data_IF_585032580435
#
_entry.id   IF_585032580435
#
_cell.length_a   1.000
_cell.length_b   1.000
_cell.length_c   1.000
_cell.angle_alpha   90.00
_cell.angle_beta   90.00
_cell.angle_gamma   90.00
#
_symmetry.space_group_name_H-M   'P 1'
#
loop_
_entity.id
_entity.type
_entity.pdbx_description
1 polymer ?
#
# COMPACT_ATOMS: atom_id res chain seq x y z
N UNK A 1 4.26 63.86 14.52
CA UNK A 1 5.16 63.41 13.87
C UNK A 1 5.10 61.66 13.51
N UNK A 2 5.64 61.19 11.93
CA UNK A 2 4.55 60.45 11.67
C UNK A 2 5.77 58.52 12.08
N UNK A 3 5.30 57.87 11.74
CA UNK A 3 5.41 56.46 11.12
C UNK A 3 4.95 54.95 12.30
N UNK A 4 3.92 54.05 11.57
CA UNK A 4 3.17 53.52 10.61
C UNK A 4 3.97 51.82 10.87
N UNK A 5 3.63 50.79 11.02
CA UNK A 5 3.34 49.61 11.26
C UNK A 5 4.42 49.07 12.14
N UNK A 6 4.88 47.79 12.26
CA UNK A 6 4.61 46.26 11.80
C UNK A 6 3.92 45.54 12.78
N UNK A 7 2.81 44.45 12.07
CA UNK A 7 3.20 43.15 12.72
C UNK A 7 2.25 43.00 13.89
N UNK A 8 0.96 43.15 13.29
CA UNK A 8 -0.78 42.21 14.51
C UNK A 8 -0.16 40.84 13.99
N UNK A 9 0.64 39.77 14.69
CA UNK A 9 0.44 38.52 14.58
C UNK A 9 -0.84 38.04 15.49
N UNK A 10 -2.26 38.54 15.68
CA UNK A 10 -3.09 37.75 15.99
C UNK A 10 -3.17 36.18 16.05
N UNK A 11 -2.45 35.28 17.47
CA UNK A 11 -2.62 34.38 17.95
C UNK A 11 -4.12 33.97 18.02
N UNK A 12 -4.66 33.73 17.03
CA UNK A 12 -6.44 33.30 17.45
C UNK A 12 -6.19 31.43 17.22
N UNK A 13 -5.69 31.19 18.84
CA UNK A 13 -6.05 29.58 19.25
C UNK A 13 -7.72 29.64 18.58
N UNK A 14 -7.59 29.29 17.42
CA UNK A 14 -8.90 28.25 17.45
C UNK A 14 -9.03 26.98 18.24
N UNK A 15 -9.76 27.06 19.08
CA UNK A 15 -10.26 25.92 19.88
C UNK A 15 -11.36 25.41 19.17
N UNK A 16 -10.72 24.73 17.96
CA UNK A 16 -12.14 24.12 17.65
C UNK A 16 -12.50 22.55 18.44
N UNK A 17 -13.53 23.18 19.18
CA UNK A 17 -14.83 21.77 19.50
C UNK A 17 -15.17 20.94 18.03
N UNK A 18 -14.11 20.34 17.33
CA UNK A 18 -14.36 19.72 16.19
C UNK A 18 -13.68 18.36 16.09
N UNK A 19 -15.18 17.68 16.51
CA UNK A 19 -14.68 15.96 16.34
C UNK A 19 -13.60 16.06 14.98
N UNK A 20 -13.10 15.09 14.92
CA UNK A 20 -12.21 14.45 13.57
C UNK A 20 -12.95 13.98 13.30
N UNK A 21 -14.44 14.25 12.27
CA UNK A 21 -15.13 13.68 11.17
C UNK A 21 -14.38 13.87 10.12
N UNK A 22 -13.26 13.05 9.31
CA UNK A 22 -12.99 13.21 8.20
C UNK A 22 -13.61 13.19 7.35
N UNK A 23 -14.30 14.28 6.77
CA UNK A 23 -14.75 14.22 5.73
C UNK A 23 -14.71 13.74 4.45
N UNK A 24 -14.27 12.61 4.40
CA UNK A 24 -13.93 11.81 3.27
C UNK A 24 -14.79 12.53 1.41
N UNK A 25 -14.02 13.02 1.40
CA UNK A 25 -15.16 13.52 -0.09
C UNK A 25 -15.44 12.22 -0.85
N UNK A 26 -17.03 12.52 -0.88
CA UNK A 26 -17.68 11.36 -1.48
C UNK A 26 -16.72 10.25 -2.64
N UNK A 27 -16.28 9.37 -2.03
CA UNK A 27 -15.08 8.37 -2.61
C UNK A 27 -15.83 7.67 -3.94
N UNK A 28 -14.83 8.85 -4.60
CA UNK A 28 -14.99 8.56 -6.23
C UNK A 28 -14.44 7.54 -6.00
N UNK A 29 -14.92 6.56 -7.66
CA UNK A 29 -14.68 5.39 -8.12
C UNK A 29 -13.15 5.45 -8.73
N UNK A 30 -12.19 5.31 -7.89
CA UNK A 30 -10.85 5.40 -8.53
C UNK A 30 -10.65 7.25 -8.50
N UNK A 31 -9.59 7.15 -8.99
CA UNK A 31 -8.32 8.82 -9.30
C UNK A 31 -7.18 8.50 -9.36
N UNK A 32 -6.19 10.10 -9.66
CA UNK A 32 -5.35 10.00 -9.31
C UNK A 32 -4.63 10.74 -8.12
N UNK A 33 -3.97 9.67 -7.79
CA UNK A 33 -3.26 10.39 -6.42
C UNK A 33 -2.03 10.09 -6.29
N UNK A 34 -1.66 11.94 -5.46
CA UNK A 34 -0.03 11.96 -5.87
C UNK A 34 0.36 12.48 -4.30
N UNK A 35 1.66 11.99 -4.05
CA UNK A 35 2.08 12.81 -2.51
C UNK A 35 2.86 11.65 -1.67
N UNK A 36 3.62 12.28 -1.02
CA UNK A 36 3.84 11.07 -0.02
C UNK A 36 2.87 10.70 1.05
N UNK A 37 2.07 10.91 0.86
CA UNK A 37 1.25 9.98 1.61
C UNK A 37 -0.37 9.81 1.42
N UNK A 38 -1.05 8.89 1.57
CA UNK A 38 -2.58 9.33 1.42
C UNK A 38 -3.51 8.30 1.94
N UNK A 39 -4.72 8.27 1.79
CA UNK A 39 -5.87 7.01 2.52
C UNK A 39 -6.61 6.96 0.83
N UNK A 40 -7.57 5.92 1.41
CA UNK A 40 -8.21 5.96 0.03
C UNK A 40 -9.49 4.55 0.46
N UNK A 41 -10.35 4.51 0.14
CA UNK A 41 -11.55 3.90 0.32
C UNK A 41 -12.29 3.17 -0.98
N UNK A 42 -12.90 1.81 -0.60
CA UNK A 42 -13.79 1.36 -1.52
C UNK A 42 -14.97 2.64 -1.77
N UNK A 43 -15.80 2.88 -2.75
CA UNK A 43 -16.79 3.53 -2.96
C UNK A 43 -18.17 3.22 -1.66
N UNK A 44 -18.62 3.85 -0.87
CA UNK A 44 -19.76 4.12 -0.19
C UNK A 44 -18.94 3.35 1.29
N UNK A 45 -17.87 3.33 2.00
CA UNK A 45 -16.99 3.12 2.92
C UNK A 45 -17.79 3.94 3.84
N UNK A 46 -18.01 3.76 5.07
CA UNK A 46 -17.71 2.51 5.84
C UNK A 46 -19.17 1.36 5.69
N UNK A 47 -20.14 2.15 4.61
CA UNK A 47 -21.06 1.38 4.32
C UNK A 47 -20.52 0.33 3.23
N UNK A 48 -21.80 -0.70 2.80
CA UNK A 48 -21.28 -1.36 1.88
C UNK A 48 -21.07 -0.61 0.24
N UNK A 49 -20.36 -1.43 -0.68
CA UNK A 49 -19.83 -0.99 -1.77
C UNK A 49 -21.26 -1.62 -3.04
N UNK A 50 -20.96 -0.94 -4.04
CA UNK A 50 -22.06 -1.30 -4.68
C UNK A 50 -21.75 -2.61 -5.62
N UNK A 51 -22.60 -3.19 -6.62
CA UNK A 51 -22.54 -4.14 -7.26
C UNK A 51 -21.55 -3.56 -8.77
N UNK A 52 -21.27 -4.08 -9.34
CA UNK A 52 -20.57 -4.02 -10.66
C UNK A 52 -19.74 -2.89 -10.99
N UNK A 53 -18.43 -2.14 -9.79
CA UNK A 53 -17.84 -1.57 -9.71
C UNK A 53 -16.44 -2.15 -10.36
N UNK A 54 -16.05 -0.93 -10.84
CA UNK A 54 -14.61 -1.17 -11.46
C UNK A 54 -13.69 -0.03 -11.33
N UNK A 55 -12.83 -0.07 -9.76
CA UNK A 55 -12.68 1.57 -9.88
C UNK A 55 -11.01 1.36 -9.79
N UNK A 56 -10.10 2.12 -10.05
CA UNK A 56 -8.77 2.24 -10.62
C UNK A 56 -8.20 3.40 -10.02
N UNK A 57 -7.05 3.20 -8.80
CA UNK A 57 -6.82 4.05 -8.32
C UNK A 57 -5.10 4.08 -8.72
N UNK A 58 -4.91 5.32 -9.95
CA UNK A 58 -3.14 5.40 -9.50
C UNK A 58 -2.40 6.48 -8.61
N UNK A 59 -1.60 5.45 -7.77
CA UNK A 59 -0.91 6.34 -7.01
C UNK A 59 0.43 5.99 -7.40
N UNK A 60 1.18 7.62 -7.00
CA UNK A 60 2.17 7.79 -7.37
C UNK A 60 2.96 8.82 -6.74
N UNK A 61 4.33 8.58 -5.79
CA UNK A 61 4.81 9.10 -4.89
C UNK A 61 6.11 9.53 -5.40
N UNK A 62 6.72 10.91 -5.06
CA UNK A 62 7.90 11.70 -5.65
C UNK A 62 8.83 10.72 -5.91
N UNK A 63 9.42 11.19 -7.50
CA UNK A 63 10.51 10.26 -7.94
C UNK A 63 11.87 9.57 -7.06
N UNK A 64 12.45 8.51 -7.11
CA UNK A 64 13.44 7.80 -6.43
C UNK A 64 12.74 7.19 -5.05
N UNK A 65 11.82 7.13 -5.10
CA UNK A 65 11.04 6.62 -3.92
C UNK A 65 9.85 4.95 -4.31
N UNK A 66 9.89 4.46 -3.37
CA UNK A 66 8.91 3.52 -2.99
C UNK A 66 7.65 3.56 -2.77
N UNK A 67 6.61 3.17 -3.17
CA UNK A 67 5.41 3.08 -2.32
C UNK A 67 4.84 1.94 -1.24
N UNK A 68 4.88 2.07 0.04
CA UNK A 68 4.03 1.25 1.00
C UNK A 68 2.87 1.38 0.83
N UNK A 69 2.21 0.40 0.54
CA UNK A 69 1.13 0.30 0.70
C UNK A 69 0.21 -0.98 1.75
N UNK A 70 -1.13 -0.10 2.73
CA UNK A 70 -1.28 -1.29 3.93
C UNK A 70 -2.67 -0.73 3.82
N UNK A 71 -3.14 -2.18 3.95
CA UNK A 71 -4.65 -2.11 4.34
C UNK A 71 -5.18 -2.07 5.42
N UNK A 72 -6.05 -1.00 6.12
CA UNK A 72 -6.48 -0.95 7.30
C UNK A 72 -7.76 -1.77 7.82
N UNK A 73 -8.21 -1.71 7.25
CA UNK A 73 -9.97 -2.67 6.64
C UNK A 73 -10.29 -3.20 5.74
N UNK A 74 -10.53 -4.42 5.71
CA UNK A 74 -10.59 -5.12 4.23
C UNK A 74 -11.89 -6.46 4.19
N UNK A 75 -13.00 -6.31 3.57
CA UNK A 75 -13.94 -6.95 3.77
C UNK A 75 -14.75 -7.32 2.85
N UNK A 76 -14.56 -8.32 1.63
CA UNK A 76 -15.12 -8.28 0.38
C UNK A 76 -15.95 -9.72 -0.21
N UNK A 77 -16.31 -9.99 -0.68
CA UNK A 77 -16.68 -11.36 -0.74
C UNK A 77 -15.85 -12.61 -0.60
N UNK A 78 -16.34 -13.12 -0.21
CA UNK A 78 -15.20 -14.51 0.40
C UNK A 78 -15.48 -15.67 -1.12
N UNK A 79 -14.08 -16.01 -2.33
CA UNK A 79 -14.05 -16.67 -2.91
C UNK A 79 -13.04 -17.50 -2.72
N UNK A 80 -12.71 -18.80 -2.87
CA UNK A 80 -11.42 -19.47 -3.02
C UNK A 80 -10.50 -19.29 -3.74
N UNK A 81 -10.54 -18.80 -5.25
CA UNK A 81 -10.04 -17.95 -6.44
C UNK A 81 -10.18 -16.60 -6.59
N UNK A 82 -10.80 -15.64 -5.64
CA UNK A 82 -11.33 -14.16 -5.65
C UNK A 82 -11.60 -14.11 -7.17
N UNK A 83 -12.68 -15.21 -7.94
CA UNK A 83 -13.17 -14.66 -9.30
C UNK A 83 -14.40 -13.78 -8.89
N UNK A 84 -15.07 -13.22 -8.24
CA UNK A 84 -16.59 -12.50 -8.01
C UNK A 84 -15.40 -11.41 -7.55
N UNK A 85 -15.81 -10.66 -6.29
CA UNK A 85 -14.99 -9.06 -5.69
C UNK A 85 -13.75 -9.71 -5.14
N UNK A 86 -12.97 -8.25 -5.66
CA UNK A 86 -11.47 -8.78 -5.63
C UNK A 86 -10.90 -7.13 -6.03
N UNK A 87 -9.66 -7.10 -5.12
CA UNK A 87 -8.53 -6.35 -4.69
C UNK A 87 -7.60 -6.73 -5.71
N UNK A 88 -7.06 -5.83 -7.27
CA UNK A 88 -5.70 -6.37 -7.09
C UNK A 88 -4.89 -5.18 -7.47
N UNK A 89 -3.57 -5.41 -6.85
CA UNK A 89 -2.48 -4.69 -6.50
C UNK A 89 -1.18 -4.92 -8.03
N UNK A 90 -1.14 -3.70 -8.53
CA UNK A 90 -0.40 -3.47 -9.42
C UNK A 90 0.98 -2.63 -9.26
N UNK A 91 2.29 -2.93 -9.47
CA UNK A 91 3.88 -2.79 -9.02
C UNK A 91 3.98 -1.71 -10.68
N UNK A 92 3.45 -0.59 -10.57
CA UNK A 92 3.37 0.16 -11.85
C UNK A 92 2.53 0.54 -12.62
N UNK A 93 2.18 1.41 -13.42
CA UNK A 93 0.91 1.40 -14.60
C UNK A 93 1.50 0.37 -15.87
N UNK A 94 0.52 0.02 -16.82
CA UNK A 94 0.72 -0.41 -18.00
C UNK A 94 -0.10 -1.47 -18.03
N UNK A 95 -0.35 -2.67 -19.07
CA UNK A 95 -0.94 -3.84 -19.18
C UNK A 95 -0.07 -4.71 -18.53
N UNK A 96 1.61 -4.52 -19.34
CA UNK A 96 2.40 -5.62 -18.14
C UNK A 96 3.00 -5.13 -16.73
N UNK A 97 2.29 -4.62 -16.15
CA UNK A 97 2.51 -4.24 -14.75
C UNK A 97 2.57 -5.51 -13.88
N UNK A 98 3.72 -5.93 -13.40
CA UNK A 98 3.41 -7.16 -12.34
C UNK A 98 2.16 -6.61 -10.84
N UNK A 99 1.49 -8.30 -11.02
CA UNK A 99 0.46 -8.31 -10.43
C UNK A 99 1.42 -8.56 -8.63
N UNK A 100 1.56 -7.87 -8.00
CA UNK A 100 1.43 -7.64 -6.93
C UNK A 100 0.58 -9.09 -5.52
N UNK A 101 -0.73 -8.76 -6.03
CA UNK A 101 -1.56 -9.73 -5.64
C UNK A 101 -2.90 -9.62 -5.97
N UNK A 102 -3.82 -10.61 -5.77
CA UNK A 102 -5.30 -10.54 -5.98
C UNK A 102 -5.82 -10.68 -4.36
N UNK A 103 -6.27 -10.11 -3.95
CA UNK A 103 -7.16 -10.45 -2.18
C UNK A 103 -8.66 -10.23 -2.52
N UNK A 104 -9.46 -11.26 -1.55
CA UNK A 104 -10.62 -10.74 -1.35
C UNK A 104 -11.17 -11.95 0.10
N UNK A 105 -12.44 -11.72 0.21
CA UNK A 105 -12.75 -12.16 1.67
C UNK A 105 -12.77 -11.24 2.35
N UNK A 106 -12.27 -11.63 4.23
CA UNK A 106 -12.25 -11.19 4.98
C UNK A 106 -10.87 -10.98 6.21
N UNK A 107 -10.04 -11.74 5.31
CA UNK A 107 -8.58 -11.21 6.02
C UNK A 107 -7.78 -10.62 5.25
N UNK A 108 -7.29 -9.65 5.93
CA UNK A 108 -6.62 -8.23 5.33
C UNK A 108 -5.37 -8.85 5.22
N UNK A 109 -5.39 -7.85 3.55
CA UNK A 109 -3.99 -8.46 2.93
C UNK A 109 -2.90 -7.86 3.79
N UNK A 110 -1.40 -8.45 3.54
CA UNK A 110 -0.38 -7.91 4.31
C UNK A 110 0.30 -6.96 3.84
N UNK A 111 1.12 -5.82 4.35
CA UNK A 111 1.74 -4.56 3.51
C UNK A 111 2.25 -5.08 2.51
N UNK A 112 2.09 -4.25 1.37
CA UNK A 112 2.99 -4.38 0.23
C UNK A 112 3.55 -3.24 0.05
N UNK A 113 5.15 -3.89 -0.95
CA UNK A 113 5.66 -2.65 -1.24
C UNK A 113 5.88 -2.60 -3.03
N UNK A 114 5.54 -1.52 -3.68
CA UNK A 114 6.47 -1.34 -5.02
C UNK A 114 7.73 -1.44 -5.71
N UNK A 115 8.17 -1.66 -6.37
CA UNK A 115 9.64 -1.66 -6.90
C UNK A 115 9.34 -0.33 -7.87
N UNK A 116 8.87 0.64 -7.71
CA UNK A 116 9.02 2.04 -8.48
C UNK A 116 8.35 2.79 -7.82
N UNK A 117 8.27 3.92 -8.19
CA UNK A 117 7.22 5.45 -7.63
C UNK A 117 5.85 5.50 -7.50
N UNK A 118 5.25 4.13 -8.79
CA UNK A 118 4.29 3.73 -8.92
C UNK A 118 3.46 2.38 -8.35
N UNK A 119 1.72 2.61 -7.96
CA UNK A 119 1.53 1.58 -7.45
C UNK A 119 -0.29 1.79 -8.47
N UNK A 120 -0.64 0.86 -8.47
CA UNK A 120 -2.35 0.59 -9.27
C UNK A 120 -3.02 -0.50 -8.50
N UNK A 121 -4.33 0.29 -7.90
CA UNK A 121 -5.08 -0.35 -7.14
C UNK A 121 -6.02 -0.32 -7.74
N UNK A 122 -6.23 -1.96 -8.21
CA UNK A 122 -7.86 -2.21 -8.91
C UNK A 122 -9.13 -2.65 -8.02
N UNK A 123 -10.30 -1.91 -7.74
CA UNK A 123 -11.34 -2.82 -7.11
C UNK A 123 -12.53 -3.36 -8.42
N UNK A 124 -12.77 -4.45 -8.83
CA UNK A 124 -13.76 -4.94 -9.39
C UNK A 124 -14.61 -5.97 -8.44
N UNK A 125 -16.15 -5.71 -9.05
CA UNK A 125 -17.21 -6.27 -8.28
C UNK A 125 -17.93 -6.92 -9.27
N UNK A 126 -18.88 -8.13 -8.82
CA UNK A 126 -19.91 -8.79 -9.69
C UNK A 126 -21.25 -8.04 -9.18
N UNK A 127 -22.34 -8.82 -9.74
CA UNK A 127 -23.36 -8.55 -10.02
C UNK A 127 -24.28 -8.62 -8.04
N UNK A 128 -23.79 -9.29 -7.40
CA UNK A 128 -24.29 -9.71 -6.00
C UNK A 128 -23.27 -9.78 -4.60
N UNK A 129 -23.68 -9.70 -3.34
CA UNK A 129 -22.80 -10.14 -2.46
C UNK A 129 -21.77 -8.85 -1.93
N UNK A 130 -22.52 -7.72 -1.57
CA UNK A 130 -21.81 -6.47 -1.00
C UNK A 130 -21.38 -6.66 0.09
N UNK A 131 -20.11 -6.24 0.81
CA UNK A 131 -19.57 -6.28 1.36
C UNK A 131 -19.20 -4.56 2.34
N UNK A 132 -18.46 -3.96 3.17
CA UNK A 132 -18.15 -2.88 3.74
C UNK A 132 -16.94 -2.33 3.00
N UNK A 133 -16.46 -3.07 2.00
CA UNK A 133 -14.87 -3.27 1.21
C UNK A 133 -13.52 -2.90 1.98
N UNK A 134 -13.23 -1.79 2.21
CA UNK A 134 -11.28 -1.10 2.25
C UNK A 134 -11.61 -0.19 2.56
N UNK A 135 -10.57 0.37 3.44
CA UNK A 135 -9.97 1.52 3.90
C UNK A 135 -8.54 1.00 3.59
N UNK A 136 -7.65 1.74 2.61
CA UNK A 136 -6.03 1.54 2.46
C UNK A 136 -5.52 3.40 3.03
N UNK A 137 -3.67 3.13 3.09
CA UNK A 137 -3.26 4.01 3.10
C UNK A 137 -1.91 3.64 2.53
N UNK A 138 -1.56 5.09 1.58
CA UNK A 138 -0.18 4.66 1.12
C UNK A 138 0.86 5.86 2.01
N UNK A 139 2.23 5.33 2.01
CA UNK A 139 3.27 6.19 2.21
C UNK A 139 4.64 6.01 1.11
N UNK A 140 5.43 7.21 0.75
CA UNK A 140 6.61 6.79 0.36
C UNK A 140 7.17 6.55 1.26
N UNK A 141 8.63 6.33 0.57
CA UNK A 141 9.68 5.50 1.37
C UNK A 141 10.81 5.30 0.29
N UNK A 142 12.42 5.40 0.92
CA UNK A 142 13.34 5.33 0.45
C UNK A 142 13.17 3.68 -0.06
N UNK A 143 13.67 3.56 -1.53
CA UNK A 143 13.50 2.65 -2.24
C UNK A 143 14.57 1.40 -1.14
N UNK A 144 15.10 0.55 -0.63
CA UNK A 144 15.73 0.12 0.24
C UNK A 144 16.84 0.03 -0.08
N UNK A 145 17.53 1.56 0.62
CA UNK A 145 18.93 1.70 0.38
C UNK A 145 19.51 0.75 0.94
N UNK A 146 20.39 0.05 -0.24
CA UNK A 146 21.18 -0.79 -0.24
C UNK A 146 21.93 -0.64 1.30
N UNK A 147 21.08 -1.73 1.99
CA UNK A 147 21.09 -1.32 3.35
C UNK A 147 22.96 -2.55 3.75
N UNK A 148 24.32 -1.43 4.00
CA UNK A 148 24.89 -1.53 4.96
C UNK A 148 24.21 -2.95 6.20
N UNK A 149 24.73 -4.05 5.45
CA UNK A 149 23.93 -4.64 6.80
C UNK A 149 24.04 -4.73 8.09
N UNK A 150 23.46 -3.85 8.55
CA UNK A 150 23.90 -3.03 10.26
C UNK A 150 22.49 -3.80 11.20
N UNK A 151 21.61 -3.30 10.50
CA UNK A 151 20.28 -4.01 10.90
C UNK A 151 18.93 -4.32 10.01
N UNK A 152 18.50 -5.74 9.47
CA UNK A 152 17.44 -6.43 8.69
C UNK A 152 17.03 -7.54 9.69
N UNK A 153 15.73 -7.20 9.97
CA UNK A 153 14.92 -8.36 10.41
C UNK A 153 14.76 -10.02 9.26
N UNK A 154 14.68 -9.40 8.01
CA UNK A 154 14.90 -10.74 7.11
C UNK A 154 15.10 -10.22 5.66
N UNK A 155 15.18 -10.90 5.12
CA UNK A 155 15.82 -10.41 3.34
C UNK A 155 17.39 -10.39 3.32
N UNK A 156 17.44 -9.76 1.78
CA UNK A 156 18.72 -9.61 1.19
C UNK A 156 19.51 -9.84 -0.12
N UNK A 157 20.41 -9.62 -0.69
CA UNK A 157 21.32 -9.96 -1.80
C UNK A 157 21.65 -11.50 -0.98
N UNK A 158 22.05 -12.53 -2.20
CA UNK A 158 22.54 -13.23 -1.49
C UNK A 158 23.46 -13.88 -3.36
N UNK A 159 24.49 -13.66 -3.23
CA UNK A 159 25.48 -13.89 -3.91
C UNK A 159 26.34 -15.04 -3.97
N UNK A 160 25.87 -15.98 -3.48
CA UNK A 160 26.54 -17.45 -3.49
C UNK A 160 26.63 -18.48 -4.38
N UNK A 161 26.96 -19.72 -4.53
CA UNK A 161 26.84 -20.29 -5.31
C UNK A 161 25.97 -21.52 -4.51
N UNK A 162 25.92 -21.59 -3.15
CA UNK A 162 25.08 -22.61 -2.08
C UNK A 162 24.94 -21.57 -1.11
N UNK A 163 23.69 -21.87 -0.42
CA UNK A 163 23.52 -20.94 0.65
C UNK A 163 21.75 -21.76 1.17
N UNK A 164 21.45 -21.35 2.14
CA UNK A 164 20.00 -21.16 2.45
C UNK A 164 19.82 -19.72 3.28
N UNK A 165 18.64 -19.77 3.21
CA UNK A 165 17.88 -18.28 3.74
C UNK A 165 16.87 -19.25 4.90
N UNK A 166 16.28 -18.46 5.82
CA UNK A 166 15.45 -18.89 6.66
C UNK A 166 14.59 -17.74 7.16
N UNK A 167 13.47 -18.12 7.67
CA UNK A 167 12.48 -17.09 8.26
C UNK A 167 12.82 -16.69 9.25
N UNK A 168 12.33 -15.24 9.83
CA UNK A 168 12.67 -14.54 10.99
C UNK A 168 12.47 -15.44 11.99
N UNK A 169 13.46 -15.93 12.69
CA UNK A 169 13.19 -16.45 14.18
C UNK A 169 13.22 -17.87 14.10
N UNK A 170 13.58 -18.28 13.31
CA UNK A 170 13.96 -19.76 12.91
C UNK A 170 15.19 -20.35 13.16
N UNK A 171 15.65 -21.00 13.85
CA UNK A 171 14.40 -22.12 14.42
C UNK A 171 14.04 -21.74 15.92
N UNK A 172 13.98 -21.11 16.26
CA UNK A 172 13.55 -20.58 17.37
C UNK A 172 12.53 -20.13 18.12
N UNK A 173 11.69 -19.55 16.89
CA UNK A 173 9.91 -19.36 17.28
C UNK A 173 9.61 -18.85 16.15
N UNK A 174 8.46 -18.59 16.04
CA UNK A 174 7.37 -18.49 15.10
C UNK A 174 7.59 -16.82 14.07
N UNK A 175 7.08 -17.04 12.86
CA UNK A 175 7.47 -15.59 12.35
C UNK A 175 7.09 -14.41 12.70
N UNK A 176 7.23 -13.06 12.82
CA UNK A 176 6.75 -11.90 13.32
C UNK A 176 5.18 -11.55 12.28
N UNK A 177 4.02 -11.33 13.09
CA UNK A 177 3.24 -10.89 11.75
C UNK A 177 3.66 -9.67 11.11
N UNK A 178 3.20 -9.90 9.80
CA UNK A 178 3.13 -8.49 8.54
C UNK A 178 4.47 -7.93 8.35
N UNK A 179 5.48 -8.95 8.57
CA UNK A 179 6.95 -8.68 8.04
C UNK A 179 6.77 -9.21 6.53
N UNK A 180 7.84 -7.96 5.67
CA UNK A 180 7.78 -8.56 4.77
C UNK A 180 9.01 -8.83 4.01
N UNK A 181 9.56 -10.14 3.94
CA UNK A 181 10.74 -10.40 3.52
C UNK A 181 11.20 -10.49 2.26
N UNK A 182 12.43 -9.74 1.30
CA UNK A 182 12.63 -9.96 0.35
C UNK A 182 14.28 -10.51 -0.03
N UNK A 183 14.37 -11.65 -0.78
CA UNK A 183 15.30 -12.02 -1.29
C UNK A 183 15.79 -11.96 -2.59
N UNK A 184 16.83 -11.38 -3.39
CA UNK A 184 17.86 -11.39 -4.31
C UNK A 184 18.66 -12.36 -4.44
N UNK A 185 18.14 -13.48 -5.62
CA UNK A 185 19.23 -14.54 -5.15
C UNK A 185 19.60 -13.99 -6.97
N UNK A 186 21.43 -14.08 -7.24
CA UNK A 186 22.13 -13.84 -8.24
C UNK A 186 23.38 -15.15 -8.15
N UNK A 187 22.94 -15.55 -9.38
CA UNK A 187 23.67 -16.88 -9.83
C UNK A 187 25.03 -16.08 -10.46
N UNK A 188 26.06 -17.16 -10.36
CA UNK A 188 27.10 -16.99 -11.14
C UNK A 188 27.23 -16.97 -12.16
N UNK A 189 27.51 -15.97 -13.24
CA UNK A 189 27.28 -15.81 -14.60
C UNK A 189 27.55 -17.03 -15.75
N UNK A 190 28.12 -17.93 -14.93
CA UNK A 190 28.75 -18.77 -15.94
C UNK A 190 28.46 -20.61 -15.97
N UNK A 191 27.50 -20.61 -15.02
CA UNK A 191 27.17 -22.17 -14.55
C UNK A 191 25.85 -22.37 -15.57
N UNK A 192 25.75 -21.77 -16.92
CA UNK A 192 24.67 -22.58 -17.28
C UNK A 192 25.70 -23.47 -18.60
N UNK A 193 25.26 -24.84 -17.91
CA UNK A 193 26.08 -25.65 -19.02
C UNK A 193 24.77 -26.84 -19.21
#
# INVERSE_FOLDING_TARGET
MWFIATNLALWVMLVGQGSCQQNFPRTTCGGEMEGDTGQFASPGFPQDYRPNLNCVWNIKVPEGRVVFLSFRFFALEMNARCMYDHVSVFNGRGKDAQLLGKFCGTFRPGALVSTSNEIVVKMATDDSTENRGFLASFSSGEPHKQIVATESFCGGRLEKEFGSFKSPNWPESDYPPGVTCSWHIIGAKDKVR
#
